data_IF_188126864683
#
_entry.id   IF_188126864683
#
_cell.length_a   1.000
_cell.length_b   1.000
_cell.length_c   1.000
_cell.angle_alpha   90.00
_cell.angle_beta   90.00
_cell.angle_gamma   90.00
#
_symmetry.space_group_name_H-M   'P 1'
#
loop_
_entity.id
_entity.type
_entity.pdbx_description
1 polymer ?
#
# COMPACT_ATOMS: atom_id res chain seq x y z
N UNK A 1 5.41 -11.08 -1.34
CA UNK A 1 4.54 -9.87 -0.94
C UNK A 1 3.22 -9.75 -1.36
N UNK A 2 1.91 -10.55 -0.82
CA UNK A 2 0.49 -9.85 -1.56
C UNK A 2 0.17 -8.76 -0.40
N UNK A 3 -0.64 -8.11 -1.62
CA UNK A 3 -0.93 -6.52 -1.18
C UNK A 3 -3.02 -7.15 -1.45
N UNK A 4 -3.65 -6.42 -0.45
CA UNK A 4 -5.12 -6.53 -0.50
C UNK A 4 -5.81 -5.20 0.03
N UNK A 5 -6.57 -4.70 -1.35
CA UNK A 5 -6.48 -2.93 -0.71
C UNK A 5 -8.40 -3.52 -0.81
N UNK A 6 -9.01 -2.43 0.01
CA UNK A 6 -10.01 -2.78 0.51
C UNK A 6 -11.00 -0.80 0.82
N UNK A 7 -11.34 -0.63 0.53
CA UNK A 7 -12.15 1.36 0.41
C UNK A 7 -12.27 1.87 1.65
N UNK A 8 -11.36 0.89 2.88
CA UNK A 8 -11.06 1.67 4.22
C UNK A 8 -9.65 1.58 3.90
N UNK A 9 -8.74 0.75 3.50
CA UNK A 9 -7.26 0.35 4.09
C UNK A 9 -6.54 -0.42 3.21
N UNK A 10 -5.21 -1.13 3.48
CA UNK A 10 -4.60 -1.84 2.78
C UNK A 10 -3.92 -2.99 3.58
N UNK A 11 -4.08 -3.81 3.27
CA UNK A 11 -3.66 -5.30 4.03
C UNK A 11 -2.35 -6.08 3.31
N UNK A 12 -1.30 -6.12 3.86
CA UNK A 12 0.01 -6.41 3.19
C UNK A 12 0.38 -7.98 3.75
N UNK A 13 0.86 -9.01 3.42
CA UNK A 13 1.05 -10.24 3.19
C UNK A 13 2.19 -10.65 3.12
N UNK A 14 2.83 -10.52 3.78
CA UNK A 14 4.37 -11.39 3.14
C UNK A 14 5.34 -11.31 4.43
N UNK A 15 6.86 -11.18 3.93
CA UNK A 15 8.10 -11.56 4.91
C UNK A 15 8.25 -10.18 6.03
N UNK A 16 8.91 -10.13 7.26
CA UNK A 16 8.41 -8.86 7.51
C UNK A 16 8.91 -7.45 7.06
N UNK A 17 10.20 -7.82 6.89
CA UNK A 17 11.00 -6.60 5.90
C UNK A 17 10.60 -6.29 4.36
N UNK A 18 10.11 -7.53 4.01
CA UNK A 18 9.13 -7.16 2.52
C UNK A 18 8.27 -5.87 2.65
N UNK A 19 7.35 -6.07 3.72
CA UNK A 19 6.37 -5.34 4.36
C UNK A 19 7.01 -3.62 4.39
N UNK A 20 8.12 -3.94 5.47
CA UNK A 20 8.71 -2.23 5.86
C UNK A 20 9.60 -1.90 4.24
N UNK A 21 10.47 -2.22 3.24
CA UNK A 21 10.37 -2.28 2.52
C UNK A 21 9.88 -1.56 1.50
N UNK A 22 8.26 -2.14 1.23
CA UNK A 22 7.66 -1.68 0.48
C UNK A 22 6.54 -0.31 0.82
N UNK A 23 6.46 0.06 2.31
CA UNK A 23 5.88 0.64 3.14
C UNK A 23 6.84 2.39 2.84
N UNK A 24 8.37 1.86 2.73
CA UNK A 24 9.41 2.79 2.44
C UNK A 24 9.30 3.65 1.08
N UNK A 25 9.02 2.56 0.04
CA UNK A 25 9.10 3.07 -0.95
C UNK A 25 7.12 3.51 -1.23
N UNK A 26 6.45 3.59 -0.91
CA UNK A 26 4.80 4.11 -1.40
C UNK A 26 4.74 5.36 -0.04
N UNK A 27 5.93 5.70 0.75
CA UNK A 27 5.56 6.87 1.91
C UNK A 27 6.58 7.43 0.63
N UNK A 28 7.14 7.78 -0.06
CA UNK A 28 7.53 8.34 -0.74
C UNK A 28 6.25 9.01 -2.09
N UNK A 29 5.73 8.13 -2.25
CA UNK A 29 4.59 8.45 -3.68
C UNK A 29 3.62 8.61 -3.00
N UNK A 30 3.27 8.54 -2.09
CA UNK A 30 1.96 8.80 -0.64
C UNK A 30 2.07 9.68 0.40
N UNK A 31 1.42 10.69 0.84
CA UNK A 31 1.77 11.23 1.95
C UNK A 31 0.75 10.77 2.87
N UNK A 32 -0.57 10.23 2.32
CA UNK A 32 -1.60 9.75 3.18
C UNK A 32 -2.19 8.29 3.00
N UNK A 33 -2.68 7.31 3.51
CA UNK A 33 -2.74 5.97 2.84
C UNK A 33 -3.90 5.87 1.98
N UNK A 34 -4.75 7.55 2.52
CA UNK A 34 -6.34 7.09 1.50
C UNK A 34 -5.96 7.61 0.13
N UNK A 35 -4.67 8.68 -0.10
CA UNK A 35 -4.18 8.41 -1.43
C UNK A 35 -3.87 7.33 -2.50
N UNK A 36 -2.99 6.70 -1.76
CA UNK A 36 -2.27 5.27 -2.05
C UNK A 36 -3.58 4.57 -2.08
N UNK A 37 -4.80 4.78 -1.63
CA UNK A 37 -5.82 3.63 -1.68
C UNK A 37 -6.75 3.45 -2.72
N UNK A 38 -7.17 5.34 -3.57
CA UNK A 38 -7.74 6.00 -4.14
C UNK A 38 -6.36 5.92 -5.49
N UNK A 39 -5.60 5.80 -5.68
CA UNK A 39 -4.58 5.74 -6.78
C UNK A 39 -4.75 4.44 -7.26
N UNK A 40 -4.52 3.09 -6.53
CA UNK A 40 -4.49 1.60 -6.90
C UNK A 40 -5.67 1.41 -7.29
N UNK A 41 -6.64 2.02 -6.48
CA UNK A 41 -8.43 1.77 -6.83
C UNK A 41 -8.81 2.08 -8.34
N UNK A 42 -8.17 3.71 -8.38
CA UNK A 42 -8.70 3.72 -10.26
C UNK A 42 -7.62 3.55 -10.92
N UNK A 43 -6.40 2.62 -10.65
CA UNK A 43 -5.76 2.08 -12.04
C UNK A 43 -6.27 0.26 -12.31
N UNK A 44 -7.45 -0.28 -11.91
CA UNK A 44 -8.20 -1.30 -11.76
C UNK A 44 -9.23 -1.27 -13.18
#
# INVERSE_FOLDING_TARGET
MKMYIHEQGITLVGKAWEIVQKLKEYNKEYGLVTNWVQDVSQKK
#
